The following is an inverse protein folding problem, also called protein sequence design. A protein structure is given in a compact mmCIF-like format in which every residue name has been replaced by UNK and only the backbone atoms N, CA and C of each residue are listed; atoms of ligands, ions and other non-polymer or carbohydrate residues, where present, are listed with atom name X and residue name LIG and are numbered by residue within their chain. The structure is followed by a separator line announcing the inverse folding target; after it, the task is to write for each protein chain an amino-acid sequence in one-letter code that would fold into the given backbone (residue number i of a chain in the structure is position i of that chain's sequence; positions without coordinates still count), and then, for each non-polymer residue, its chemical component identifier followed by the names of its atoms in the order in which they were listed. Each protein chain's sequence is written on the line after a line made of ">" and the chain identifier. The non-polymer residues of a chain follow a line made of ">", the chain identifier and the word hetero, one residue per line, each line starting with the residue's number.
data_IF_162624115130
#
_entry.id   IF_162624115130
#
_cell.length_a   1.000
_cell.length_b   1.000
_cell.length_c   1.000
_cell.angle_alpha   90.00
_cell.angle_beta   90.00
_cell.angle_gamma   90.00
#
_symmetry.space_group_name_H-M   'P 1'
#
loop_
_entity.id
_entity.type
_entity.pdbx_description
1 polymer ?
#
# COMPACT_ATOMS: atom_id res chain seq x y z
N UNK A 1 -8.89 -15.70 10.18
CA UNK A 1 -9.55 -15.65 8.86
C UNK A 1 -7.84 -16.17 7.52
N UNK A 2 -7.93 -17.13 6.71
CA UNK A 2 -7.36 -17.22 5.79
C UNK A 2 -6.24 -16.52 5.39
N UNK A 3 -6.81 -15.32 4.86
CA UNK A 3 -6.45 -13.70 4.14
C UNK A 3 -5.51 -13.02 5.42
N UNK A 4 -5.85 -12.86 6.57
CA UNK A 4 -5.47 -12.24 7.60
C UNK A 4 -3.75 -12.40 7.75
N UNK A 5 -3.56 -11.25 8.44
CA UNK A 5 -2.04 -11.33 8.39
C UNK A 5 -1.79 -10.82 9.98
N UNK A 6 -0.92 -10.90 10.84
CA UNK A 6 -0.10 -10.42 12.04
C UNK A 6 1.01 -9.62 11.82
N UNK A 7 0.69 -8.77 12.81
CA UNK A 7 1.83 -7.67 13.33
C UNK A 7 2.24 -7.61 14.73
N UNK A 8 3.79 -7.87 15.01
CA UNK A 8 3.68 -7.90 16.29
C UNK A 8 4.63 -6.43 16.71
N UNK A 9 4.96 -6.04 17.14
CA UNK A 9 5.79 -4.76 17.80
C UNK A 9 6.32 -5.06 18.70
N UNK A 10 7.64 -5.18 19.11
CA UNK A 10 8.84 -5.48 20.33
C UNK A 10 9.85 -4.72 20.17
N UNK A 11 10.30 -4.55 21.22
CA UNK A 11 12.09 -4.02 21.56
C UNK A 11 12.73 -5.24 21.71
N UNK A 12 13.98 -5.00 21.43
CA UNK A 12 15.29 -6.10 21.51
C UNK A 12 15.01 -7.10 22.46
N UNK A 13 14.06 -6.67 24.13
CA UNK A 13 14.25 -7.95 25.05
C UNK A 13 13.39 -9.08 24.50
N UNK A 14 12.29 -8.68 23.29
CA UNK A 14 11.10 -9.92 23.73
C UNK A 14 10.95 -10.43 22.15
N UNK A 15 11.56 -9.71 20.91
CA UNK A 15 11.18 -9.61 19.33
C UNK A 15 11.88 -10.76 19.03
N UNK A 16 12.66 -11.14 19.31
CA UNK A 16 13.55 -12.42 18.97
C UNK A 16 12.67 -13.60 19.61
N UNK A 17 12.30 -13.41 20.45
CA UNK A 17 11.72 -15.07 20.95
C UNK A 17 10.13 -14.70 20.41
N UNK A 18 9.67 -13.83 20.32
CA UNK A 18 8.23 -13.48 19.22
C UNK A 18 8.50 -13.91 18.22
N UNK A 19 9.18 -13.70 17.06
CA UNK A 19 9.78 -14.07 16.05
C UNK A 19 9.72 -15.57 16.03
N UNK A 20 10.84 -16.12 16.84
CA UNK A 20 10.65 -17.82 17.27
C UNK A 20 9.36 -18.60 17.28
N UNK A 21 8.66 -17.42 18.17
CA UNK A 21 7.72 -18.70 18.21
C UNK A 21 6.39 -18.20 17.42
N UNK A 22 6.42 -17.38 16.37
CA UNK A 22 5.83 -16.84 14.99
C UNK A 22 6.05 -18.34 14.03
N UNK A 23 7.51 -18.27 14.25
CA UNK A 23 7.46 -19.70 12.92
C UNK A 23 7.54 -21.18 14.07
N UNK A 24 7.53 -21.04 15.07
CA UNK A 24 7.31 -22.66 15.64
C UNK A 24 6.04 -22.77 15.64
N UNK A 25 4.80 -22.00 15.16
CA UNK A 25 3.59 -21.70 15.06
C UNK A 25 3.16 -21.76 13.80
N UNK A 26 3.91 -21.99 12.62
CA UNK A 26 3.93 -22.06 11.46
C UNK A 26 3.57 -20.78 10.66
N UNK A 27 3.58 -19.89 11.09
CA UNK A 27 3.47 -18.31 10.67
C UNK A 27 4.32 -17.98 9.59
N UNK A 28 4.50 -17.39 8.26
CA UNK A 28 5.20 -17.17 7.13
C UNK A 28 5.55 -15.92 7.53
N UNK A 29 6.84 -15.76 7.55
CA UNK A 29 7.69 -14.07 7.87
C UNK A 29 7.43 -13.31 6.49
N UNK A 30 6.37 -12.27 6.27
CA UNK A 30 6.77 -11.75 5.15
C UNK A 30 7.82 -10.43 5.40
N UNK A 31 8.21 -9.80 6.58
CA UNK A 31 9.33 -8.31 6.81
C UNK A 31 9.18 -9.09 8.12
N UNK A 32 10.49 -8.37 8.07
CA UNK A 32 10.67 -7.38 9.40
C UNK A 32 10.83 -5.83 9.05
N UNK A 33 10.23 -5.16 9.90
CA UNK A 33 10.41 -3.22 9.72
C UNK A 33 10.65 -2.94 11.07
N UNK A 34 11.69 -1.90 10.55
CA UNK A 34 12.64 -1.51 11.73
C UNK A 34 12.16 -0.04 11.74
N UNK A 35 10.56 0.26 12.84
CA UNK A 35 10.91 1.52 13.30
C UNK A 35 12.01 2.42 14.06
N UNK A 36 12.64 3.45 13.16
CA UNK A 36 13.57 4.45 13.79
C UNK A 36 12.92 5.36 14.41
N UNK A 37 13.21 5.88 15.52
CA UNK A 37 12.30 6.73 15.93
C UNK A 37 13.62 8.14 15.94
N UNK A 38 12.84 9.15 15.35
CA UNK A 38 14.21 10.38 14.90
C UNK A 38 14.18 11.05 16.38
N UNK A 39 13.09 11.15 17.53
CA UNK A 39 13.50 11.56 18.26
C UNK A 39 13.64 10.45 20.06
N UNK A 40 14.53 9.69 19.90
CA UNK A 40 14.59 8.17 21.06
C UNK A 40 14.48 9.40 22.55
N UNK A 41 14.77 8.21 23.54
CA UNK A 41 14.66 9.33 24.81
C UNK A 41 16.35 8.33 25.19
N UNK A 42 16.68 9.14 25.70
CA UNK A 42 18.44 9.17 25.90
C UNK A 42 18.38 8.13 26.91
N UNK A 43 19.95 7.07 26.83
CA UNK A 43 19.94 6.18 28.37
C UNK A 43 20.74 7.16 29.05
N UNK A 44 19.61 8.01 30.12
CA UNK A 44 20.25 8.82 31.26
C UNK A 44 21.40 8.75 32.25
N UNK A 45 21.50 6.75 32.09
CA UNK A 45 22.09 6.34 32.77
C UNK A 45 23.56 6.43 32.40
N UNK A 46 23.87 6.37 30.84
CA UNK A 46 25.43 6.15 30.40
C UNK A 46 25.79 4.53 29.98
N UNK A 47 24.90 3.80 30.39
CA UNK A 47 25.81 2.35 30.43
C UNK A 47 25.13 1.48 29.48
N UNK A 48 24.61 2.24 28.45
CA UNK A 48 23.97 1.32 26.85
C UNK A 48 23.64 1.78 25.85
N UNK A 49 24.00 1.76 24.68
CA UNK A 49 23.09 2.50 23.56
C UNK A 49 21.88 3.29 23.76
N UNK A 50 21.14 4.34 23.09
CA UNK A 50 19.57 4.72 23.23
C UNK A 50 19.15 4.02 22.55
N UNK A 51 18.13 3.68 23.12
CA UNK A 51 17.26 2.70 22.19
C UNK A 51 16.57 3.38 21.18
N UNK A 52 17.50 3.37 20.08
CA UNK A 52 16.72 4.54 18.62
C UNK A 52 15.73 3.83 17.74
N UNK A 53 15.21 2.30 17.86
CA UNK A 53 14.50 1.77 17.27
C UNK A 53 13.65 0.37 18.00
N UNK A 54 12.55 0.09 17.07
CA UNK A 54 11.47 -0.84 17.18
C UNK A 54 11.40 -1.96 16.55
N UNK A 55 11.97 -3.61 16.27
CA UNK A 55 11.32 -4.18 15.23
C UNK A 55 9.88 -4.39 15.51
N UNK A 56 8.98 -4.60 13.90
CA UNK A 56 8.02 -5.21 13.67
C UNK A 56 8.58 -6.24 12.94
N UNK A 57 7.15 -7.25 13.52
CA UNK A 57 7.57 -8.62 12.41
C UNK A 57 6.12 -8.64 11.69
N UNK A 58 5.72 -9.10 10.06
CA UNK A 58 4.88 -8.86 9.77
C UNK A 58 5.26 -10.67 9.15
N UNK A 59 3.80 -11.04 9.30
CA UNK A 59 3.23 -12.81 8.79
C UNK A 59 1.89 -12.89 8.67
N UNK A 60 1.79 -13.60 7.42
CA UNK A 60 0.79 -14.41 7.37
C UNK A 60 0.79 -15.94 8.02
N UNK A 61 -0.43 -16.08 7.60
CA UNK A 61 -0.67 -17.20 8.87
C UNK A 61 -0.07 -18.66 7.67
N UNK A 62 0.51 -18.96 6.76
CA UNK A 62 0.97 -19.97 6.17
C UNK A 62 1.82 -18.90 4.93
N UNK A 63 2.99 -19.94 3.91
CA UNK A 63 3.18 -19.59 2.81
C UNK A 63 2.08 -19.21 1.50
N UNK A 64 1.07 -19.62 1.67
CA UNK A 64 0.11 -19.81 0.86
C UNK A 64 -1.26 -19.19 0.47
N UNK A 65 -1.48 -18.13 2.05
CA UNK A 65 -2.50 -17.08 2.15
C UNK A 65 -1.94 -16.10 1.57
N UNK A 66 -3.47 -15.98 0.83
CA UNK A 66 -3.04 -14.09 -0.04
C UNK A 66 -3.80 -13.17 1.21
N UNK A 67 -2.48 -12.31 1.65
CA UNK A 67 -2.87 -11.13 2.74
C UNK A 67 -3.00 -9.37 1.53
N UNK A 68 -3.47 -8.92 2.12
CA UNK A 68 -3.29 -7.93 1.43
C UNK A 68 -2.31 -6.70 1.87
N UNK A 69 -1.29 -6.19 0.52
CA UNK A 69 -0.64 -5.43 0.53
C UNK A 69 -1.16 -4.42 -0.49
N UNK A 70 -0.88 -3.21 0.00
CA UNK A 70 -1.84 -1.90 -0.62
C UNK A 70 -0.51 -1.17 -1.55
N UNK A 71 0.10 -1.83 -2.48
CA UNK A 71 1.89 -1.01 -2.78
C UNK A 71 1.78 -0.09 -3.36
N UNK A 72 0.24 0.20 -3.90
CA UNK A 72 -0.02 1.62 -5.03
C UNK A 72 -0.13 2.95 -3.57
N UNK A 73 -0.90 2.80 -2.91
CA UNK A 73 -1.20 3.86 -1.85
C UNK A 73 -0.52 3.80 -1.05
N UNK A 74 1.07 2.82 -0.47
CA UNK A 74 2.50 2.99 -0.33
C UNK A 74 3.30 3.68 -0.97
N UNK A 75 2.93 3.51 -2.09
CA UNK A 75 4.06 3.97 -3.09
C UNK A 75 3.89 5.91 -3.12
N UNK A 76 2.46 6.22 -3.06
CA UNK A 76 1.79 7.49 -2.80
C UNK A 76 1.92 8.30 -1.71
N UNK A 77 2.19 7.48 -0.26
CA UNK A 77 2.45 7.88 1.04
C UNK A 77 4.40 7.92 1.31
N UNK A 78 4.57 7.83 0.04
CA UNK A 78 6.47 7.68 -0.13
C UNK A 78 7.19 8.22 -1.39
N UNK A 79 6.48 9.14 -1.77
CA UNK A 79 6.66 10.29 -3.20
C UNK A 79 6.99 9.22 -4.26
N UNK A 80 6.12 8.33 -4.50
CA UNK A 80 6.27 7.16 -5.73
C UNK A 80 7.27 6.49 -5.76
N UNK A 81 7.79 6.40 -4.68
CA UNK A 81 8.99 5.07 -4.43
C UNK A 81 8.56 4.16 -3.83
N UNK A 82 9.09 2.63 -4.07
CA UNK A 82 8.56 1.79 -2.91
C UNK A 82 9.07 1.92 -1.53
N UNK A 83 7.69 1.48 -0.64
CA UNK A 83 8.06 2.04 0.68
C UNK A 83 8.94 0.53 1.22
N UNK A 84 10.14 1.24 1.84
CA UNK A 84 11.12 0.45 2.18
C UNK A 84 10.67 -0.01 3.90
N UNK A 85 11.36 -1.00 4.19
CA UNK A 85 10.95 -1.66 5.54
C UNK A 85 12.16 -1.19 6.91
N UNK A 86 12.77 0.07 6.54
CA UNK A 86 13.04 1.32 7.46
C UNK A 86 12.17 2.44 7.71
N UNK A 87 11.35 2.64 8.77
CA UNK A 87 10.36 3.77 8.92
C UNK A 87 10.82 4.71 9.99
N UNK A 88 11.37 5.23 9.22
CA UNK A 88 11.94 7.14 10.35
C UNK A 88 10.55 7.49 10.34
N UNK A 89 10.10 7.97 12.04
CA UNK A 89 8.87 8.12 12.44
C UNK A 89 9.14 8.67 14.04
N UNK A 90 8.50 9.60 14.38
CA UNK A 90 8.65 10.16 15.93
C UNK A 90 8.45 8.97 17.27
N UNK A 91 8.32 9.38 18.09
CA UNK A 91 7.49 8.24 19.06
C UNK A 91 6.32 9.37 19.55
N UNK A 92 5.69 8.80 20.24
CA UNK A 92 4.38 9.43 20.78
C UNK A 92 4.74 10.33 21.53
N UNK A 93 3.97 11.55 21.45
CA UNK A 93 4.60 13.03 22.23
C UNK A 93 3.23 14.00 22.09
N UNK A 94 4.05 15.18 22.48
CA UNK A 94 3.02 16.11 22.46
C UNK A 94 1.53 16.52 22.59
N UNK A 95 0.63 16.51 21.52
CA UNK A 95 -1.28 16.22 22.13
C UNK A 95 -1.53 14.85 21.94
N UNK A 96 -0.74 14.47 20.94
CA UNK A 96 -1.45 12.88 20.82
C UNK A 96 -1.13 11.85 22.21
N UNK A 97 -0.08 12.30 22.80
CA UNK A 97 -0.13 11.53 24.15
C UNK A 97 -0.76 12.23 25.57
N UNK A 98 -1.23 10.75 25.60
CA UNK A 98 -2.12 10.79 26.61
C UNK A 98 -1.68 11.34 28.27
N UNK A 99 -2.27 12.14 28.58
CA UNK A 99 -1.73 12.63 30.20
C UNK A 99 -2.97 12.63 30.49
N UNK A 100 -3.07 12.12 32.15
CA UNK A 100 -4.23 13.18 33.00
C UNK A 100 -2.92 13.81 34.88
N UNK A 101 -3.32 14.95 34.92
CA UNK A 101 -2.79 15.42 35.88
C UNK A 101 -1.07 15.55 35.25
N UNK A 102 -1.28 15.88 34.29
CA UNK A 102 0.34 16.28 33.63
C UNK A 102 1.16 14.94 33.50
N UNK A 103 0.64 13.27 33.95
CA UNK A 103 1.46 12.68 33.88
C UNK A 103 0.89 11.19 32.36
N UNK A 104 2.14 10.84 32.10
CA UNK A 104 1.56 9.90 30.90
C UNK A 104 0.79 8.77 32.04
N UNK A 105 -0.30 8.67 31.08
CA UNK A 105 -1.79 7.67 31.38
C UNK A 105 -0.46 6.28 30.65
N UNK A 106 -0.33 5.97 29.96
CA UNK A 106 0.59 4.79 29.44
C UNK A 106 1.93 5.13 28.85
N UNK A 107 2.91 4.10 29.56
CA UNK A 107 4.49 4.69 29.33
C UNK A 107 4.72 3.86 27.91
N UNK A 108 4.21 3.53 26.99
CA UNK A 108 4.60 3.18 25.84
C UNK A 108 3.72 3.45 24.78
N UNK A 109 2.80 4.02 25.18
CA UNK A 109 1.78 4.86 23.87
C UNK A 109 2.62 5.02 22.26
N UNK A 110 2.11 3.76 21.54
CA UNK A 110 2.50 3.70 20.39
C UNK A 110 1.75 4.88 19.14
N UNK A 111 2.85 5.55 18.32
CA UNK A 111 2.21 6.64 17.79
C UNK A 111 1.36 6.32 16.68
N UNK A 112 0.15 7.08 16.47
CA UNK A 112 -0.60 6.72 14.74
C UNK A 112 -0.40 6.62 13.67
N UNK A 113 0.74 7.75 13.41
CA UNK A 113 1.81 7.19 12.08
C UNK A 113 2.07 6.34 12.20
N UNK A 114 2.28 5.19 12.93
CA UNK A 114 3.34 4.05 12.94
C UNK A 114 1.95 3.38 12.41
N UNK A 115 0.46 3.13 13.52
CA UNK A 115 -0.32 2.33 13.22
C UNK A 115 -1.35 2.74 11.73
N UNK A 116 -1.02 3.94 11.49
CA UNK A 116 -1.37 4.39 9.69
C UNK A 116 -0.75 3.64 8.87
N UNK A 117 -0.04 3.64 8.70
CA UNK A 117 0.85 2.82 7.92
C UNK A 117 0.92 1.38 8.09
N UNK A 118 0.96 0.92 9.15
CA UNK A 118 0.70 -0.77 8.97
C UNK A 118 -0.95 -0.82 8.52
N UNK A 119 -1.83 0.11 9.05
CA UNK A 119 -3.38 -0.61 8.88
C UNK A 119 -3.44 0.17 7.37
N UNK A 120 -3.07 0.83 6.71
CA UNK A 120 -3.24 1.36 5.16
C UNK A 120 -2.49 0.07 4.45
N UNK A 121 -1.04 -0.22 4.96
CA UNK A 121 -0.58 -1.28 4.15
C UNK A 121 -1.23 -2.41 3.96
N UNK A 122 -1.48 -2.94 4.55
CA UNK A 122 -2.13 -4.43 4.90
C UNK A 122 -3.69 -4.84 4.91
N UNK A 123 -4.45 -3.53 5.26
CA UNK A 123 -5.93 -4.07 5.03
C UNK A 123 -6.74 -2.99 4.69
N UNK A 124 -8.40 -3.27 3.86
CA UNK A 124 -8.85 -2.53 3.13
C UNK A 124 -9.94 -1.60 3.95
N UNK A 125 -10.68 -0.63 3.21
CA UNK A 125 -11.63 -0.04 3.75
C UNK A 125 -12.83 -1.39 4.38
N UNK A 126 -13.45 -1.30 5.72
CA UNK A 126 -14.61 -2.49 6.05
C UNK A 126 -13.42 -3.55 6.89
N UNK A 127 -12.34 -3.76 6.77
CA UNK A 127 -11.88 -4.82 7.22
C UNK A 127 -11.90 -4.98 8.64
N UNK A 128 -12.01 -5.97 9.41
CA UNK A 128 -11.61 -6.04 10.91
C UNK A 128 -10.42 -6.02 11.18
N UNK A 129 -10.03 -5.06 12.46
CA UNK A 129 -8.56 -5.26 13.29
C UNK A 129 -9.02 -5.80 14.41
N UNK A 130 -8.14 -6.72 14.52
CA UNK A 130 -8.32 -7.31 16.12
C UNK A 130 -6.86 -6.72 16.94
N UNK A 131 -7.07 -6.04 18.34
CA UNK A 131 -5.74 -5.40 19.08
C UNK A 131 -5.86 -6.58 20.43
N UNK A 132 -5.03 -7.10 20.63
CA UNK A 132 -5.58 -8.30 22.24
C UNK A 132 -4.51 -7.11 23.30
N UNK A 133 -3.79 -6.47 22.83
CA UNK A 133 -3.40 -5.62 23.94
C UNK A 133 -3.38 -3.96 23.68
N UNK A 134 -4.77 -3.62 23.68
CA UNK A 134 -4.99 -2.38 23.03
C UNK A 134 -4.29 -1.17 24.19
N UNK A 135 -4.21 -1.46 25.25
CA UNK A 135 -3.19 -0.35 25.99
C UNK A 135 -4.72 1.05 25.86
N UNK A 136 -3.96 2.51 25.68
CA UNK A 136 -4.84 3.54 25.47
C UNK A 136 -5.24 3.53 24.09
N UNK A 137 -5.40 2.34 23.18
CA UNK A 137 -6.22 2.51 21.97
C UNK A 137 -5.86 3.03 20.76
N UNK A 138 -4.44 2.89 20.45
CA UNK A 138 -4.11 3.74 18.89
C UNK A 138 -4.18 2.98 17.99
N UNK A 139 -4.35 1.60 18.39
CA UNK A 139 -4.93 0.79 16.88
C UNK A 139 -6.31 0.61 16.50
N UNK A 140 -7.07 1.11 17.38
CA UNK A 140 -8.68 1.07 17.30
C UNK A 140 -8.97 2.93 16.63
N UNK A 141 -8.00 3.48 17.31
CA UNK A 141 -8.72 5.02 16.84
C UNK A 141 -7.96 5.01 15.02
N UNK A 142 -6.94 4.47 14.88
CA UNK A 142 -6.76 4.73 13.72
C UNK A 142 -7.03 3.77 12.09
N UNK A 143 -8.02 2.80 13.36
CA UNK A 143 -8.69 1.57 12.95
C UNK A 143 -9.95 2.71 12.06
N UNK A 144 -10.58 2.98 13.35
CA UNK A 144 -11.44 3.89 13.29
C UNK A 144 -11.54 4.94 11.89
N UNK A 145 -10.69 5.74 12.33
CA UNK A 145 -10.29 7.06 11.08
C UNK A 145 -10.15 6.99 9.83
N UNK A 146 -9.65 5.21 9.65
CA UNK A 146 -9.95 4.82 8.20
C UNK A 146 -10.43 3.97 7.84
N UNK A 147 -11.73 3.73 8.50
CA UNK A 147 -13.27 3.13 8.65
C UNK A 147 -13.12 1.71 7.96
N UNK A 148 -12.32 1.25 9.24
CA UNK A 148 -12.25 -0.06 9.25
C UNK A 148 -12.56 -0.07 10.92
N UNK A 149 -13.27 -1.72 10.86
CA UNK A 149 -14.04 -2.16 12.05
C UNK A 149 -12.53 -2.54 12.81
N UNK A 150 -12.65 -2.72 14.38
CA UNK A 150 -11.31 -3.00 15.29
C UNK A 150 -12.48 -3.52 16.47
N UNK A 151 -11.55 -4.86 17.18
CA UNK A 151 -11.98 -5.15 17.96
C UNK A 151 -11.07 -5.10 19.07
N UNK A 152 -11.22 -5.39 20.38
CA UNK A 152 -9.61 -4.75 21.31
C UNK A 152 -9.84 -5.14 22.44
N UNK A 153 -9.23 -6.04 23.41
CA UNK A 153 -8.64 -6.56 24.67
C UNK A 153 -7.93 -5.61 25.18
N UNK A 154 -8.30 -4.88 26.48
CA UNK A 154 -7.52 -4.46 27.71
C UNK A 154 -7.61 -4.68 28.91
N UNK A 155 -6.55 -5.17 29.53
CA UNK A 155 -6.69 -6.00 31.12
C UNK A 155 -6.85 -4.39 32.32
N UNK A 156 -6.09 -3.50 31.74
CA UNK A 156 -6.16 -2.34 32.69
C UNK A 156 -7.37 -1.79 32.27
N UNK A 157 -8.02 -1.51 33.46
CA UNK A 157 -9.69 -0.75 33.97
C UNK A 157 -9.21 1.04 33.77
N UNK A 158 -7.68 1.42 33.94
CA UNK A 158 -7.48 2.97 33.84
C UNK A 158 -7.15 3.47 31.74
N UNK A 159 -6.04 2.29 31.44
CA UNK A 159 -5.89 2.44 30.13
C UNK A 159 -7.15 1.89 29.07
N UNK A 160 -8.37 0.99 29.61
CA UNK A 160 -9.95 1.12 29.13
C UNK A 160 -10.51 1.86 28.69
N UNK A 161 -10.36 2.75 29.85
CA UNK A 161 -11.23 3.99 29.92
C UNK A 161 -10.77 5.04 29.40
N UNK A 162 -9.35 5.40 29.21
CA UNK A 162 -8.44 6.14 28.73
C UNK A 162 -8.83 5.72 27.13
N UNK A 163 -8.86 4.13 26.51
CA UNK A 163 -9.45 4.30 25.22
C UNK A 163 -10.48 4.29 24.73
N UNK A 164 -11.31 4.04 24.98
CA UNK A 164 -12.85 4.12 25.23
C UNK A 164 -13.46 5.72 24.96
N UNK A 165 -12.85 6.25 25.58
CA UNK A 165 -13.06 7.86 25.67
C UNK A 165 -12.46 8.21 24.60
N UNK A 166 -10.99 8.00 24.51
CA UNK A 166 -10.41 8.41 23.14
C UNK A 166 -11.02 7.80 21.80
N UNK A 167 -11.09 6.51 21.29
CA UNK A 167 -11.83 6.07 20.53
C UNK A 167 -13.51 6.49 20.18
N UNK A 168 -14.03 6.79 21.12
CA UNK A 168 -15.74 7.60 21.22
C UNK A 168 -15.45 9.32 20.43
N UNK A 169 -14.11 10.16 20.66
CA UNK A 169 -14.03 11.82 20.45
C UNK A 169 -13.40 11.39 19.02
N UNK A 170 -12.81 9.87 18.53
CA UNK A 170 -12.40 10.19 17.25
C UNK A 170 -13.50 10.38 15.49
N UNK A 171 -13.11 11.07 15.31
CA UNK A 171 -13.77 11.39 14.22
C UNK A 171 -13.61 10.25 12.93
N UNK A 172 -14.50 9.96 12.38
CA UNK A 172 -14.24 8.92 11.21
C UNK A 172 -13.64 9.88 9.69
N UNK A 173 -13.09 9.96 9.02
CA UNK A 173 -12.89 10.64 7.33
C UNK A 173 -13.95 10.33 6.61
N UNK A 174 -14.43 11.19 6.16
CA UNK A 174 -15.35 11.09 5.68
C UNK A 174 -15.01 9.87 4.00
N UNK A 175 -15.87 9.70 3.59
CA UNK A 175 -15.97 7.99 2.99
C UNK A 175 -15.46 8.16 1.50
N UNK A 176 -15.10 9.66 0.86
CA UNK A 176 -14.88 9.61 -0.02
C UNK A 176 -13.82 10.03 -0.16
N UNK A 177 -12.92 9.83 1.18
CA UNK A 177 -11.17 10.31 1.30
C UNK A 177 -10.34 9.07 1.82
N UNK A 178 -11.54 8.33 1.64
CA UNK A 178 -10.77 6.88 2.25
C UNK A 178 -10.49 5.95 0.96
N UNK A 179 -10.85 6.12 0.11
CA UNK A 179 -10.76 4.91 -1.26
C UNK A 179 -9.23 5.48 -1.34
N UNK A 180 -8.60 4.10 -1.83
CA UNK A 180 -7.20 3.85 -1.73
C UNK A 180 -6.83 3.67 -3.46
N UNK A 181 -5.86 3.60 -3.92
CA UNK A 181 -5.56 3.71 -5.32
C UNK A 181 -5.31 2.07 -5.21
N UNK A 182 -6.28 1.74 -6.31
CA UNK A 182 -6.59 0.11 -6.42
C UNK A 182 -5.00 -0.65 -6.82
N UNK A 183 -4.27 -1.53 -6.51
CA UNK A 183 -3.29 -2.36 -7.15
C UNK A 183 -3.85 -2.95 -8.55
N UNK A 184 -2.60 -2.57 -9.37
CA UNK A 184 -2.86 -2.81 -10.90
C UNK A 184 -2.64 -4.05 -10.75
N UNK A 185 -2.30 -4.79 -10.07
CA UNK A 185 -1.89 -6.52 -9.94
C UNK A 185 -3.30 -7.08 -10.07
N UNK A 186 -4.50 -6.50 -9.24
CA UNK A 186 -5.88 -6.97 -9.41
C UNK A 186 -6.55 -6.63 -10.43
N UNK A 187 -5.94 -5.50 -11.63
CA UNK A 187 -6.80 -5.50 -12.87
C UNK A 187 -6.07 -6.60 -13.75
N UNK A 188 -7.40 -7.13 -14.57
CA UNK A 188 -7.32 -8.01 -15.77
C UNK A 188 -5.78 -7.17 -16.57
N UNK A 189 -4.51 -8.28 -16.38
CA UNK A 189 -4.10 -8.01 -17.88
C UNK A 189 -4.54 -8.28 -19.69
N UNK A 190 -4.83 -7.54 -20.52
CA UNK A 190 -5.47 -7.36 -21.26
C UNK A 190 -4.21 -6.91 -22.59
N UNK A 191 -3.24 -7.53 -23.15
CA UNK A 191 -2.38 -7.40 -24.25
C UNK A 191 -2.88 -6.51 -24.85
N UNK A 192 -2.18 -5.80 -26.05
CA UNK A 192 -2.39 -4.78 -27.10
C UNK A 192 -2.93 -5.99 -28.17
N UNK A 193 -2.58 -7.41 -28.07
CA UNK A 193 -3.00 -7.84 -29.58
C UNK A 193 -4.75 -8.27 -28.64
N UNK A 194 -5.39 -8.44 -27.78
CA UNK A 194 -6.67 -8.60 -27.36
C UNK A 194 -7.46 -7.42 -28.50
N UNK A 195 -6.55 -6.62 -28.05
CA UNK A 195 -7.42 -5.31 -28.56
C UNK A 195 -7.65 -5.44 -30.05
N UNK A 196 -6.96 -6.22 -31.04
CA UNK A 196 -6.84 -6.12 -32.52
C UNK A 196 -7.67 -7.72 -32.61
N UNK A 197 -7.38 -8.86 -31.56
CA UNK A 197 -8.36 -10.29 -31.95
C UNK A 197 -9.67 -10.03 -31.97
N UNK A 198 -10.10 -8.94 -30.84
CA UNK A 198 -11.37 -8.81 -30.67
C UNK A 198 -12.15 -7.11 -31.80
N UNK A 199 -11.22 -6.95 -32.53
CA UNK A 199 -11.88 -6.43 -33.50
C UNK A 199 -11.60 -4.82 -33.27
N UNK A 200 -11.73 -4.34 -31.97
CA UNK A 200 -11.48 -2.94 -31.17
C UNK A 200 -10.30 -1.87 -32.34
N UNK A 201 -9.46 -2.71 -32.57
CA UNK A 201 -8.51 -1.89 -33.41
C UNK A 201 -7.86 -2.71 -34.61
N UNK A 202 -8.21 -2.57 -35.80
CA UNK A 202 -8.24 -3.24 -37.02
C UNK A 202 -6.64 -3.54 -37.18
N UNK A 203 -5.74 -4.49 -37.54
CA UNK A 203 -4.49 -4.23 -38.57
C UNK A 203 -4.74 -3.26 -39.49
N UNK A 204 -3.61 -2.28 -39.96
CA UNK A 204 -3.33 -1.56 -40.88
C UNK A 204 -3.83 0.24 -40.23
N UNK A 205 -4.72 0.16 -38.73
CA UNK A 205 -5.03 1.51 -37.71
C UNK A 205 -3.30 1.94 -37.54
N UNK A 206 -3.41 3.60 -38.02
CA UNK A 206 -2.65 4.28 -37.56
C UNK A 206 -2.62 4.67 -36.00
N UNK A 207 -1.44 4.36 -35.32
CA UNK A 207 -0.83 4.64 -34.08
C UNK A 207 0.25 6.36 -33.99
N UNK A 208 -0.37 7.09 -33.47
CA UNK A 208 0.03 8.35 -33.07
C UNK A 208 0.60 8.91 -31.87
N UNK A 209 1.42 9.44 -31.65
CA UNK A 209 2.26 9.88 -30.82
C UNK A 209 1.37 11.14 -30.17
N UNK A 210 1.73 11.44 -28.80
CA UNK A 210 1.13 13.04 -28.47
C UNK A 210 0.35 14.48 -29.63
N UNK A 211 1.98 14.66 -29.92
CA UNK A 211 1.98 15.73 -31.05
C UNK A 211 2.31 15.50 -32.23
N UNK A 212 0.93 13.72 -32.83
CA UNK A 212 1.22 13.80 -34.05
C UNK A 212 2.00 13.86 -35.00
N UNK A 213 3.27 13.79 -34.79
CA UNK A 213 4.32 13.85 -35.55
C UNK A 213 5.23 12.46 -35.81
N UNK A 214 4.77 11.58 -34.91
CA UNK A 214 5.12 9.66 -35.25
C UNK A 214 3.99 9.28 -35.61
N UNK A 215 4.19 8.33 -36.68
CA UNK A 215 3.18 7.22 -37.31
C UNK A 215 3.27 5.74 -37.37
N UNK A 216 2.83 5.18 -36.13
CA UNK A 216 3.21 3.72 -36.44
C UNK A 216 2.01 2.71 -37.30
N UNK A 217 2.05 1.67 -37.75
CA UNK A 217 1.21 0.99 -38.25
C UNK A 217 0.62 -0.25 -36.89
N UNK A 218 -0.54 -0.55 -37.19
CA UNK A 218 -0.82 -2.03 -36.47
C UNK A 218 -1.04 -3.04 -37.34
N UNK A 219 0.05 -3.96 -36.76
CA UNK A 219 0.46 -5.31 -37.80
C UNK A 219 -0.80 -6.35 -37.19
N UNK A 220 -1.05 -7.39 -37.93
CA UNK A 220 -2.16 -8.47 -37.86
C UNK A 220 -1.84 -9.27 -36.73
N UNK A 221 -0.25 -9.35 -36.17
CA UNK A 221 -0.29 -10.44 -35.05
C UNK A 221 -0.41 -9.18 -33.77
N UNK A 222 -0.85 -8.03 -33.99
CA UNK A 222 -0.86 -7.51 -32.50
C UNK A 222 0.47 -6.60 -32.18
N UNK A 223 1.73 -6.72 -33.31
CA UNK A 223 2.51 -5.78 -33.31
C UNK A 223 2.22 -4.30 -34.07
N UNK A 224 3.19 -3.93 -33.79
CA UNK A 224 3.33 -2.34 -34.46
C UNK A 224 4.58 -2.02 -34.96
N UNK A 225 4.55 -1.29 -35.87
CA UNK A 225 5.93 -0.87 -37.39
C UNK A 225 5.74 0.30 -37.08
N UNK A 226 6.99 1.11 -36.75
CA UNK A 226 7.70 2.80 -37.48
C UNK A 226 8.88 2.76 -38.06
N UNK A 227 9.24 2.85 -39.28
CA UNK A 227 10.31 2.70 -39.85
C UNK A 227 10.59 1.68 -39.93
N UNK A 228 11.84 1.30 -39.44
CA UNK A 228 12.71 -0.03 -39.24
C UNK A 228 12.32 -0.77 -38.23
N UNK A 229 11.85 -0.35 -36.69
CA UNK A 229 11.43 -0.61 -35.56
C UNK A 229 10.05 -1.16 -35.86
N UNK A 230 9.98 -2.82 -35.37
CA UNK A 230 8.99 -3.40 -35.24
C UNK A 230 8.51 -4.18 -34.01
N UNK A 231 8.08 -4.03 -33.38
CA UNK A 231 7.57 -5.26 -31.87
C UNK A 231 6.16 -4.55 -31.40
N UNK A 232 6.07 -5.16 -29.46
CA UNK A 232 4.88 -4.44 -28.89
C UNK A 232 5.06 -2.96 -28.87
N UNK A 233 4.19 -2.23 -28.73
CA UNK A 233 3.59 -1.02 -28.33
C UNK A 233 4.54 -0.29 -27.43
N UNK A 234 5.16 -1.11 -26.48
CA UNK A 234 6.12 -0.69 -24.94
C UNK A 234 7.72 -0.82 -25.98
N UNK A 235 7.55 -1.65 -26.17
CA UNK A 235 9.40 -1.70 -27.39
C UNK A 235 9.16 -0.74 -28.77
N UNK A 236 8.50 -0.42 -29.46
CA UNK A 236 8.17 0.70 -30.53
C UNK A 236 8.54 2.20 -29.46
N UNK A 237 7.90 2.48 -28.94
CA UNK A 237 7.59 3.22 -27.95
C UNK A 237 9.07 3.65 -27.39
N UNK A 238 9.70 2.82 -26.91
CA UNK A 238 10.87 3.27 -26.21
C UNK A 238 11.96 3.22 -26.95
N UNK A 239 12.44 2.67 -28.38
CA UNK A 239 12.84 2.94 -29.38
C UNK A 239 12.30 4.29 -29.86
N UNK A 240 11.27 4.74 -29.68
CA UNK A 240 11.32 6.13 -30.25
C UNK A 240 12.07 7.26 -29.45
N UNK A 241 11.63 7.09 -27.94
CA UNK A 241 12.11 7.78 -26.81
C UNK A 241 13.47 7.60 -26.17
N UNK A 242 14.56 6.59 -26.99
CA UNK A 242 15.53 6.52 -26.83
C UNK A 242 15.88 5.98 -25.54
N UNK A 243 14.96 5.28 -24.59
CA UNK A 243 14.61 4.45 -23.38
C UNK A 243 14.59 2.69 -23.28
N UNK A 244 15.23 2.67 -22.20
CA UNK A 244 15.25 0.96 -22.15
C UNK A 244 13.74 0.69 -21.92
N UNK A 245 13.04 1.24 -21.12
CA UNK A 245 11.35 1.08 -21.38
C UNK A 245 10.35 2.08 -21.62
N UNK A 246 9.53 2.01 -21.97
CA UNK A 246 8.29 3.08 -22.01
C UNK A 246 7.04 2.60 -22.06
N UNK A 247 5.97 3.14 -22.06
CA UNK A 247 4.88 2.63 -21.46
C UNK A 247 3.39 3.13 -22.87
N UNK A 248 3.71 2.04 -23.67
CA UNK A 248 2.63 2.42 -24.61
C UNK A 248 1.64 2.52 -24.53
N UNK A 249 1.17 2.10 -23.69
CA UNK A 249 -0.40 2.18 -23.68
C UNK A 249 -0.65 3.78 -23.51
N UNK A 250 0.00 4.41 -22.85
CA UNK A 250 0.07 6.19 -22.46
C UNK A 250 0.79 6.83 -23.29
N UNK A 251 1.56 6.44 -24.65
CA UNK A 251 1.99 6.77 -25.32
C UNK A 251 0.96 6.99 -26.92
N UNK A 252 0.64 5.77 -27.17
CA UNK A 252 -0.25 5.63 -28.25
C UNK A 252 -1.27 6.13 -27.99
N UNK A 253 -1.70 6.89 -29.67
CA UNK A 253 -3.19 7.32 -29.72
C UNK A 253 -4.06 6.91 -30.97
N UNK A 254 -4.88 6.94 -31.23
CA UNK A 254 -5.57 6.43 -32.49
C UNK A 254 -6.62 7.17 -32.76
N UNK A 255 -7.27 7.55 -34.00
CA UNK A 255 -8.22 7.86 -33.90
C UNK A 255 -10.03 6.84 -33.71
N UNK A 256 -11.17 7.21 -33.23
CA UNK A 256 -12.27 6.16 -33.44
C UNK A 256 -13.05 7.11 -33.67
N UNK A 257 -13.97 6.92 -34.42
CA UNK A 257 -15.30 7.68 -34.66
C UNK A 257 -14.89 9.20 -35.13
N UNK A 258 -13.96 9.49 -35.42
CA UNK A 258 -13.49 11.25 -35.36
C UNK A 258 -13.02 11.52 -34.72
N UNK A 259 -13.11 11.09 -33.42
CA UNK A 259 -12.31 11.46 -32.13
C UNK A 259 -11.07 10.99 -32.14
N UNK A 260 -10.00 12.00 -31.31
CA UNK A 260 -8.50 11.06 -30.85
C UNK A 260 -8.47 11.06 -29.32
N UNK A 261 -8.19 9.55 -28.94
CA UNK A 261 -8.08 8.85 -28.10
C UNK A 261 -6.67 7.68 -27.65
N UNK A 262 -6.32 8.00 -26.70
CA UNK A 262 -5.01 7.35 -25.97
C UNK A 262 -5.79 5.87 -26.07
N UNK A 263 -4.87 4.31 -26.62
CA UNK A 263 -5.24 3.23 -26.60
C UNK A 263 -5.66 2.77 -25.53
N UNK A 264 -4.93 3.23 -24.48
CA UNK A 264 -5.21 2.69 -22.73
C UNK A 264 -6.30 3.06 -22.09
N UNK A 265 -7.06 3.79 -22.98
CA UNK A 265 -9.05 4.38 -22.62
C UNK A 265 -9.81 3.08 -23.31
N UNK A 266 -9.32 2.57 -24.25
CA UNK A 266 -10.12 1.64 -24.98
C UNK A 266 -9.85 0.25 -24.28
N UNK A 267 -8.59 0.05 -24.00
CA UNK A 267 -8.60 -1.50 -23.22
C UNK A 267 -9.45 -1.22 -21.74
N UNK A 268 -9.20 0.32 -20.63
CA UNK A 268 -10.35 0.36 -19.38
C UNK A 268 -11.66 0.00 -20.20
N UNK A 269 -12.28 0.83 -21.42
CA UNK A 269 -13.23 0.60 -21.48
C UNK A 269 -13.91 -1.10 -21.80
N UNK A 270 -12.80 -1.97 -22.61
CA UNK A 270 -13.14 -3.24 -22.31
C UNK A 270 -13.19 -4.09 -21.13
N UNK A 271 -12.35 -3.80 -20.18
CA UNK A 271 -11.73 -4.00 -18.86
C UNK A 271 -13.79 -3.86 -18.37
N UNK A 272 -13.59 -2.51 -18.67
CA UNK A 272 -15.46 -2.02 -17.00
C UNK A 272 -16.72 -2.86 -18.29
N UNK A 273 -16.36 -3.48 -19.57
CA UNK A 273 -17.79 -4.22 -20.22
C UNK A 273 -17.51 -5.56 -19.47
N UNK A 274 -16.30 -6.24 -19.42
CA UNK A 274 -16.06 -7.85 -19.05
C UNK A 274 -16.13 -8.04 -18.08
N UNK A 275 -16.59 -7.10 -16.79
CA UNK A 275 -16.51 -7.00 -15.48
C UNK A 275 -18.27 -6.44 -14.65
N UNK A 276 -19.11 -6.66 -16.09
CA UNK A 276 -20.45 -6.37 -16.15
C UNK A 276 -21.39 -7.37 -16.42
#
# INVERSE_FOLDING_TARGET
>A
KDNGSIWVIGSYHNIFRLGYHLQNLDFWLLNDVIWRKNNPMPNFRGTRFTNAHETLIWASKNKKSKYTFNYQSLKCLNDDLQMRSDWTLPICNGKERLKKNGKKIHSTQKPEALLHRIILATTNKGDAIFDPFLGTGTTAVVAKKLGRKYFGIERDKKYFKAADKRIKKTKVIEDEYLDTIENNKSKPRIPFGSLVELGILKPGTTLFDPKKKINAKIMADGSIKYKESEGSIHKVAATIMGAESFNGWTYWHCNINGSTVVIDSLRQKFISETKA
#
